data_IF_862695402738
#
_entry.id   IF_862695402738
#
_cell.length_a   1.000
_cell.length_b   1.000
_cell.length_c   1.000
_cell.angle_alpha   90.00
_cell.angle_beta   90.00
_cell.angle_gamma   90.00
#
_symmetry.space_group_name_H-M   'P 1'
#
loop_
_entity.id
_entity.type
_entity.pdbx_description
1 polymer ?
#
# COMPACT_ATOMS: atom_id res chain seq x y z
N UNK A 1 6.67 14.43 -28.94
CA UNK A 1 7.67 14.87 -28.22
C UNK A 1 8.84 13.88 -27.76
N UNK A 2 9.70 13.88 -27.65
CA UNK A 2 11.22 13.03 -27.12
C UNK A 2 10.67 13.11 -25.88
N UNK A 3 11.02 11.02 -25.71
CA UNK A 3 10.84 11.15 -24.25
C UNK A 3 11.62 11.43 -23.32
N UNK A 4 12.67 12.09 -23.27
CA UNK A 4 13.20 12.73 -22.36
C UNK A 4 13.03 13.98 -22.03
N UNK A 5 12.44 14.63 -22.72
CA UNK A 5 12.39 16.20 -23.34
C UNK A 5 10.94 15.83 -22.04
N UNK A 6 9.98 14.71 -22.36
CA UNK A 6 8.60 14.84 -21.94
C UNK A 6 8.58 14.50 -20.56
N UNK A 7 10.26 13.47 -19.78
CA UNK A 7 10.35 13.32 -18.44
C UNK A 7 10.65 14.44 -17.50
N UNK A 8 11.62 15.61 -18.49
CA UNK A 8 12.09 16.67 -18.01
C UNK A 8 10.83 17.63 -18.01
N UNK A 9 9.91 17.71 -18.32
CA UNK A 9 8.89 18.94 -18.79
C UNK A 9 7.76 18.01 -17.33
N UNK A 10 7.94 16.90 -17.36
CA UNK A 10 7.10 16.23 -16.02
C UNK A 10 8.14 17.02 -14.79
N UNK A 11 9.13 16.46 -14.54
CA UNK A 11 9.81 16.73 -12.99
C UNK A 11 9.52 18.13 -13.02
N UNK A 12 10.09 19.27 -14.47
CA UNK A 12 10.06 20.88 -13.68
C UNK A 12 8.71 21.37 -13.01
N UNK A 13 7.56 20.43 -13.89
CA UNK A 13 6.49 20.85 -13.71
C UNK A 13 5.93 20.63 -12.14
N UNK A 14 6.64 19.56 -12.02
CA UNK A 14 6.15 18.76 -10.43
C UNK A 14 6.91 19.36 -9.55
N UNK A 15 7.52 19.85 -9.64
CA UNK A 15 8.90 20.66 -8.47
C UNK A 15 8.44 21.77 -8.25
N UNK A 16 8.35 22.77 -9.62
CA UNK A 16 7.56 24.24 -9.26
C UNK A 16 6.44 24.21 -8.62
N UNK A 17 5.17 23.16 -9.00
CA UNK A 17 4.18 23.07 -8.49
C UNK A 17 4.43 22.68 -7.08
N UNK A 18 5.57 21.95 -6.46
CA UNK A 18 5.63 21.40 -5.28
C UNK A 18 5.96 22.45 -4.58
N UNK A 19 6.95 23.12 -4.74
CA UNK A 19 7.39 24.38 -4.05
C UNK A 19 6.31 25.97 -3.89
N UNK A 20 4.81 25.78 -4.72
CA UNK A 20 3.55 26.08 -4.56
C UNK A 20 2.20 25.65 -3.52
N UNK A 21 3.18 24.59 -3.12
CA UNK A 21 2.27 23.58 -2.04
C UNK A 21 0.93 23.26 -3.04
N UNK A 22 1.58 22.66 -4.30
CA UNK A 22 0.58 22.03 -5.53
C UNK A 22 1.27 21.09 -5.89
N UNK A 23 -0.05 20.15 -6.94
CA UNK A 23 0.18 19.24 -7.90
C UNK A 23 0.20 19.57 -8.78
N UNK A 24 1.15 19.21 -10.16
CA UNK A 24 1.76 19.68 -11.21
C UNK A 24 0.52 19.40 -11.80
N UNK A 25 0.37 20.58 -13.49
CA UNK A 25 -0.81 20.17 -13.88
C UNK A 25 -0.52 19.06 -15.40
N UNK A 26 0.52 18.60 -15.54
CA UNK A 26 1.26 18.01 -16.55
C UNK A 26 0.81 17.04 -17.10
N UNK A 27 1.25 15.98 -15.74
CA UNK A 27 1.00 14.88 -15.40
C UNK A 27 -0.46 14.25 -16.02
N UNK A 28 -1.55 14.89 -15.45
CA UNK A 28 -2.88 14.75 -15.80
C UNK A 28 -3.00 14.66 -17.57
N UNK A 29 -2.28 15.47 -17.85
CA UNK A 29 -2.76 15.43 -20.03
C UNK A 29 -1.62 14.69 -20.31
N UNK A 30 -0.49 14.29 -20.16
CA UNK A 30 0.57 13.49 -20.29
C UNK A 30 0.88 12.06 -19.71
N UNK A 31 -0.34 11.57 -18.93
CA UNK A 31 0.20 10.82 -18.26
C UNK A 31 0.02 9.19 -18.81
N UNK A 32 -0.79 8.81 -20.07
CA UNK A 32 -0.79 7.82 -20.86
C UNK A 32 0.88 7.66 -21.63
N UNK A 33 1.75 8.56 -21.47
CA UNK A 33 3.08 8.82 -21.88
C UNK A 33 4.16 8.67 -20.87
N UNK A 34 3.54 9.31 -19.74
CA UNK A 34 4.99 8.97 -18.83
C UNK A 34 4.62 7.60 -17.73
N UNK A 35 3.64 6.99 -17.89
CA UNK A 35 4.03 5.68 -17.18
C UNK A 35 4.18 4.79 -17.88
N UNK A 36 4.28 4.48 -18.90
CA UNK A 36 5.07 3.51 -19.75
C UNK A 36 6.54 3.64 -19.22
N UNK A 37 7.39 4.89 -18.62
CA UNK A 37 8.24 4.98 -18.51
C UNK A 37 9.09 4.74 -17.09
N UNK A 38 8.46 4.53 -16.07
CA UNK A 38 8.28 4.20 -14.44
C UNK A 38 9.05 2.92 -15.09
N UNK A 39 8.95 1.68 -16.06
CA UNK A 39 9.61 0.47 -16.74
C UNK A 39 10.98 0.77 -17.35
N UNK A 40 10.65 1.74 -18.41
CA UNK A 40 11.60 1.99 -18.86
C UNK A 40 12.13 3.36 -19.35
N UNK A 41 12.58 3.84 -18.52
CA UNK A 41 12.86 5.20 -18.20
C UNK A 41 13.80 5.62 -19.23
N UNK A 42 13.75 6.78 -19.91
CA UNK A 42 14.25 7.49 -20.72
C UNK A 42 15.82 7.37 -20.67
N UNK A 43 16.40 6.85 -21.33
CA UNK A 43 18.04 7.23 -21.81
C UNK A 43 18.70 7.87 -21.14
N UNK A 44 18.55 9.55 -22.07
CA UNK A 44 19.07 10.61 -21.81
C UNK A 44 18.51 11.32 -20.61
N UNK A 45 17.76 10.94 -19.14
CA UNK A 45 18.37 11.20 -18.07
C UNK A 45 19.45 10.97 -17.60
N UNK A 46 20.00 11.96 -16.47
CA UNK A 46 21.10 11.62 -15.43
C UNK A 46 20.43 10.73 -14.36
N UNK A 47 21.52 10.89 -13.50
CA UNK A 47 21.13 9.74 -12.44
C UNK A 47 20.00 10.77 -11.25
N UNK A 48 20.19 11.60 -11.11
CA UNK A 48 19.34 13.33 -10.21
C UNK A 48 18.27 13.01 -10.55
N UNK A 49 17.90 13.06 -12.18
CA UNK A 49 16.82 13.22 -13.00
C UNK A 49 15.81 11.79 -12.75
N UNK A 50 16.68 10.95 -13.32
CA UNK A 50 15.93 9.77 -12.66
C UNK A 50 15.20 9.04 -11.11
N UNK A 51 15.97 9.95 -10.67
CA UNK A 51 15.57 9.75 -8.88
C UNK A 51 14.21 10.76 -8.92
N UNK A 52 14.27 12.00 -9.18
CA UNK A 52 12.86 13.03 -9.42
C UNK A 52 12.13 12.47 -10.31
N UNK A 53 12.08 11.65 -11.24
CA UNK A 53 11.59 11.40 -12.14
C UNK A 53 10.75 10.10 -10.53
N UNK A 54 11.25 9.32 -10.71
CA UNK A 54 10.15 8.18 -9.47
C UNK A 54 10.05 8.86 -8.30
N UNK A 55 10.65 9.93 -7.80
CA UNK A 55 10.15 10.67 -6.29
C UNK A 55 8.91 11.67 -6.85
N UNK A 56 8.68 12.17 -7.67
CA UNK A 56 7.50 12.87 -8.27
C UNK A 56 6.69 11.60 -8.52
N UNK A 57 6.41 10.59 -9.08
CA UNK A 57 5.47 9.63 -9.45
C UNK A 57 5.09 8.89 -8.36
N UNK A 58 6.04 8.91 -6.83
CA UNK A 58 5.82 8.44 -5.90
C UNK A 58 4.70 8.78 -5.03
N UNK A 59 4.85 10.38 -5.12
CA UNK A 59 4.23 11.41 -4.84
C UNK A 59 2.87 11.63 -5.03
N UNK A 60 2.28 11.11 -6.45
CA UNK A 60 1.51 11.18 -7.23
C UNK A 60 1.09 9.53 -6.85
N UNK A 61 1.00 8.75 -5.84
CA UNK A 61 0.43 7.76 -5.49
C UNK A 61 1.01 6.44 -6.22
N UNK A 62 2.10 6.41 -7.14
CA UNK A 62 2.34 5.28 -8.23
C UNK A 62 3.48 4.38 -7.35
N UNK A 63 2.67 3.27 -6.98
CA UNK A 63 3.70 1.61 -7.09
C UNK A 63 4.36 1.32 -8.25
N UNK A 64 5.83 2.14 -8.20
CA UNK A 64 6.59 1.60 -9.64
C UNK A 64 7.01 -0.04 -9.67
N UNK A 65 7.21 -0.06 -10.96
CA UNK A 65 7.57 -1.47 -11.62
C UNK A 65 8.67 -0.38 -12.28
N UNK A 66 10.22 -0.46 -11.30
CA UNK A 66 11.53 -0.77 -11.97
C UNK A 66 11.79 -1.68 -12.71
N UNK A 67 12.40 -1.11 -13.96
CA UNK A 67 12.27 -2.30 -15.23
C UNK A 67 13.19 -3.50 -15.21
N UNK A 68 14.40 -2.67 -14.35
CA UNK A 68 16.11 -3.76 -14.12
C UNK A 68 16.18 -2.88 -12.79
N UNK A 69 17.26 -3.78 -12.04
CA UNK A 69 17.66 -4.00 -10.81
C UNK A 69 18.75 -2.48 -10.68
N UNK A 70 19.23 -1.72 -11.95
CA UNK A 70 20.07 -0.46 -11.74
C UNK A 70 18.64 0.52 -11.67
N UNK A 71 17.75 0.57 -12.08
CA UNK A 71 16.62 1.57 -12.09
C UNK A 71 15.71 1.99 -10.69
N UNK A 72 15.80 0.37 -10.00
CA UNK A 72 15.69 0.49 -8.87
C UNK A 72 16.78 0.93 -7.62
N UNK A 73 17.49 1.23 -7.81
CA UNK A 73 18.77 1.89 -7.00
C UNK A 73 18.07 3.31 -7.04
N UNK A 74 17.34 3.75 -8.29
CA UNK A 74 17.05 5.43 -8.52
C UNK A 74 15.56 5.33 -7.16
N UNK A 75 14.47 4.12 -8.24
CA UNK A 75 13.46 4.04 -6.74
C UNK A 75 13.73 4.13 -5.44
N UNK A 76 14.79 3.62 -4.70
CA UNK A 76 15.38 3.22 -3.24
C UNK A 76 15.20 4.92 -2.61
N UNK A 77 16.40 5.39 -3.90
CA UNK A 77 16.88 7.10 -3.21
C UNK A 77 15.75 7.85 -3.42
N UNK A 78 14.66 7.61 -4.23
CA UNK A 78 13.85 8.69 -4.14
C UNK A 78 12.22 8.57 -3.50
N UNK A 79 12.31 7.01 -3.27
CA UNK A 79 11.62 6.72 -1.65
C UNK A 79 12.38 7.11 -0.53
N UNK A 80 13.69 7.20 0.01
CA UNK A 80 14.10 8.07 1.26
C UNK A 80 14.35 9.31 0.90
N UNK A 81 14.06 10.24 -0.38
CA UNK A 81 13.75 11.42 -0.35
C UNK A 81 12.33 11.61 -0.23
N UNK A 82 11.13 10.96 -0.28
CA UNK A 82 10.06 11.05 0.35
C UNK A 82 9.63 10.80 1.57
N UNK A 83 10.58 10.55 2.41
CA UNK A 83 10.12 9.94 3.80
C UNK A 83 10.37 10.94 4.20
N UNK A 84 10.71 12.13 4.51
CA UNK A 84 10.74 13.55 4.87
C UNK A 84 8.82 14.34 5.07
N UNK A 85 8.07 14.51 3.52
CA UNK A 85 6.83 14.24 3.28
C UNK A 85 5.76 13.22 3.26
N UNK A 86 6.47 12.10 3.99
CA UNK A 86 5.15 11.20 3.96
C UNK A 86 3.84 11.08 4.66
N UNK A 87 3.62 12.11 5.96
CA UNK A 87 3.08 12.77 6.80
C UNK A 87 2.08 14.02 6.00
N UNK A 88 2.71 14.41 4.81
CA UNK A 88 2.09 15.53 4.09
C UNK A 88 0.88 14.79 3.15
N UNK A 89 -0.10 15.19 3.29
CA UNK A 89 -0.87 14.78 2.33
C UNK A 89 -1.74 15.50 1.04
N UNK A 90 -2.68 14.95 0.23
CA UNK A 90 -3.03 16.01 -0.72
C UNK A 90 -3.10 17.17 -0.65
N UNK A 91 -2.16 18.21 -1.49
CA UNK A 91 -1.41 17.83 -3.04
C UNK A 91 -0.53 17.81 -2.60
N UNK A 92 0.65 17.82 -1.46
CA UNK A 92 1.77 17.06 -1.77
C UNK A 92 2.29 15.60 -1.01
N UNK A 93 1.83 15.13 -0.86
CA UNK A 93 1.59 13.47 -0.98
C UNK A 93 0.44 12.65 -0.98
N UNK A 94 0.23 12.01 -2.14
CA UNK A 94 -0.60 11.05 -2.13
C UNK A 94 0.12 9.82 -2.04
N UNK A 95 1.14 9.49 -1.70
CA UNK A 95 1.62 7.86 -1.74
C UNK A 95 1.18 7.09 -0.26
N UNK A 96 0.74 6.07 -0.48
CA UNK A 96 0.37 5.16 0.55
C UNK A 96 1.32 5.05 1.86
N UNK A 97 1.18 5.41 2.71
CA UNK A 97 2.14 4.69 3.71
C UNK A 97 1.64 3.08 4.08
N UNK A 98 0.96 2.33 3.75
CA UNK A 98 0.74 1.04 4.53
C UNK A 98 1.72 0.65 3.08
N UNK A 99 1.69 1.15 1.88
CA UNK A 99 2.08 0.66 0.80
C UNK A 99 4.06 1.17 0.69
N UNK A 100 3.98 1.99 1.21
CA UNK A 100 5.63 2.22 1.34
C UNK A 100 6.09 1.34 2.52
N UNK A 101 5.28 1.37 3.79
CA UNK A 101 5.86 0.18 4.75
C UNK A 101 5.97 -1.00 4.08
N UNK A 102 5.31 -1.83 3.38
CA UNK A 102 5.00 -2.87 3.00
C UNK A 102 6.25 -3.64 1.56
N UNK A 103 6.73 -2.22 1.26
CA UNK A 103 7.53 -2.53 -0.03
C UNK A 103 9.07 -2.11 0.82
N UNK A 104 9.58 -0.80 1.22
CA UNK A 104 10.54 -1.01 1.55
C UNK A 104 11.09 -1.21 3.12
N UNK A 105 10.04 -1.39 4.18
CA UNK A 105 9.96 -1.63 4.90
C UNK A 105 10.35 -0.17 6.35
N UNK A 106 9.91 0.96 6.13
CA UNK A 106 10.50 2.23 6.07
C UNK A 106 9.32 3.39 6.18
N UNK A 107 8.94 4.33 7.39
CA UNK A 107 8.10 5.03 6.58
C UNK A 107 9.00 6.19 7.46
N UNK A 108 9.77 7.00 8.63
CA UNK A 108 9.91 7.61 8.95
C UNK A 108 11.13 8.00 7.98
N UNK A 109 11.99 8.98 8.65
CA UNK A 109 13.24 9.67 8.11
C UNK A 109 14.54 9.44 8.53
N UNK A 110 14.71 8.30 9.70
CA UNK A 110 15.10 7.78 10.39
C UNK A 110 15.32 6.14 9.75
N UNK A 111 14.20 6.16 9.23
CA UNK A 111 14.44 4.60 8.29
C UNK A 111 15.09 4.18 6.90
N UNK A 112 16.22 5.17 6.58
CA UNK A 112 16.64 5.58 5.46
C UNK A 112 17.55 4.16 5.18
N UNK A 113 17.60 3.56 6.05
CA UNK A 113 18.92 2.06 6.30
C UNK A 113 17.93 1.12 5.76
N UNK A 114 16.54 0.98 6.36
CA UNK A 114 15.80 0.26 6.30
C UNK A 114 15.12 -0.31 4.69
N UNK A 115 15.46 1.28 4.08
CA UNK A 115 15.22 1.43 2.46
C UNK A 115 16.29 0.49 1.73
N UNK A 116 17.71 0.70 2.09
CA UNK A 116 18.56 0.41 1.18
C UNK A 116 18.65 -1.29 1.29
N UNK A 117 17.86 -2.01 3.04
CA UNK A 117 17.45 -3.70 2.98
C UNK A 117 16.85 -4.13 2.16
N UNK A 118 16.45 -3.46 1.51
CA UNK A 118 15.22 -4.54 0.68
C UNK A 118 16.17 -4.32 -1.14
N UNK A 119 16.07 -6.20 -1.26
CA UNK A 119 16.17 -6.19 -2.94
C UNK A 119 15.53 -5.81 -3.83
N UNK A 120 15.92 -5.88 -5.16
CA UNK A 120 14.83 -5.32 -6.24
C UNK A 120 14.28 -7.01 -5.94
N UNK A 121 13.90 -7.94 -5.83
CA UNK A 121 13.48 -9.07 -5.86
C UNK A 121 12.48 -8.98 -4.94
N UNK A 122 13.36 -9.18 -4.08
CA UNK A 122 11.89 -8.41 -2.70
C UNK A 122 11.16 -7.46 -3.15
N UNK A 123 11.41 -6.25 -3.67
CA UNK A 123 10.62 -5.66 -3.93
C UNK A 123 9.02 -5.75 -4.92
N UNK A 124 10.03 -6.46 -6.09
CA UNK A 124 9.26 -6.91 -7.16
C UNK A 124 8.15 -8.09 -6.53
N UNK A 125 8.26 -9.02 -5.90
CA UNK A 125 7.83 -10.39 -5.03
C UNK A 125 6.73 -9.26 -4.38
N UNK A 126 6.81 -7.97 -3.25
CA UNK A 126 6.14 -7.32 -2.55
C UNK A 126 4.95 -6.35 -3.50
N UNK A 127 5.37 -5.67 -4.53
CA UNK A 127 4.85 -5.23 -5.56
C UNK A 127 3.43 -6.32 -6.52
N UNK A 128 4.19 -7.52 -6.17
CA UNK A 128 3.08 -7.84 -6.65
C UNK A 128 1.94 -8.10 -6.36
N UNK A 129 1.71 -8.13 -4.80
CA UNK A 129 0.28 -8.25 -3.99
C UNK A 129 0.17 -7.34 -3.61
N UNK A 130 0.52 -5.89 -3.47
CA UNK A 130 -0.24 -4.84 -3.86
C UNK A 130 -0.82 -4.93 -4.98
N UNK A 131 -0.09 -5.08 -6.23
CA UNK A 131 -1.07 -5.12 -7.44
C UNK A 131 -2.32 -6.15 -7.23
N UNK A 132 -2.14 -7.15 -6.68
CA UNK A 132 -2.98 -7.90 -6.58
C UNK A 132 -4.36 -6.98 -5.56
N UNK A 133 -4.01 -7.04 -4.60
CA UNK A 133 -4.76 -6.13 -3.72
C UNK A 133 -5.85 -5.01 -4.30
N UNK A 134 -4.71 -4.22 -5.31
CA UNK A 134 -5.74 -3.24 -6.22
C UNK A 134 -6.53 -3.31 -7.23
N UNK A 135 -6.46 -4.83 -7.67
CA UNK A 135 -6.86 -4.72 -8.87
C UNK A 135 -8.85 -4.88 -8.65
N UNK A 136 -9.24 -4.99 -7.83
CA UNK A 136 -10.81 -4.98 -7.21
C UNK A 136 -10.85 -3.51 -7.19
N UNK A 137 -12.03 -3.48 -7.91
CA UNK A 137 -13.28 -2.80 -7.25
C UNK A 137 -13.81 -2.39 -6.32
N UNK A 138 -14.21 -3.60 -5.51
CA UNK A 138 -14.63 -3.69 -4.53
C UNK A 138 -14.50 -4.85 -3.76
N UNK A 139 -14.66 -5.08 -2.22
CA UNK A 139 -14.17 -5.69 -1.38
C UNK A 139 -15.06 -7.27 -1.39
N UNK A 140 -16.49 -7.27 -1.64
CA UNK A 140 -16.94 -8.41 -1.94
C UNK A 140 -16.38 -9.48 -3.48
N UNK A 141 -15.71 -8.18 -4.08
CA UNK A 141 -14.75 -9.09 -5.20
C UNK A 141 -13.87 -9.57 -4.97
N UNK A 142 -13.15 -9.12 -4.16
CA UNK A 142 -11.94 -9.33 -3.97
C UNK A 142 -12.15 -10.66 -2.85
N UNK A 143 -12.99 -11.11 -2.24
CA UNK A 143 -13.30 -12.01 -1.45
C UNK A 143 -14.03 -13.33 -2.23
N UNK A 144 -14.19 -13.20 -3.07
CA UNK A 144 -14.76 -13.96 -4.36
C UNK A 144 -13.13 -14.62 -4.62
N UNK A 145 -12.43 -13.80 -5.05
CA UNK A 145 -11.00 -14.48 -5.44
C UNK A 145 -10.44 -15.31 -4.42
N UNK A 146 -10.67 -15.47 -3.40
CA UNK A 146 -9.91 -16.32 -2.08
C UNK A 146 -8.34 -16.80 -2.51
N UNK A 147 -8.42 -17.84 -3.90
CA UNK A 147 -7.39 -18.67 -4.37
C UNK A 147 -6.40 -17.81 -4.68
N UNK A 148 -6.39 -17.05 -4.87
CA UNK A 148 -5.35 -15.64 -5.71
C UNK A 148 -4.44 -15.23 -4.14
N UNK A 149 -5.71 -15.03 -3.35
CA UNK A 149 -4.86 -14.16 -1.91
C UNK A 149 -4.15 -15.75 -0.63
N UNK A 150 -4.93 -16.94 -1.59
CA UNK A 150 -4.32 -18.01 -0.17
C UNK A 150 -2.56 -18.24 -1.06
N UNK A 151 -2.24 -18.05 -1.84
CA UNK A 151 -1.00 -18.07 -2.48
C UNK A 151 -0.31 -17.25 -1.62
N UNK A 152 -0.29 -15.89 -1.24
CA UNK A 152 0.42 -14.91 -0.68
C UNK A 152 0.48 -15.76 1.04
N UNK A 153 -0.89 -15.80 0.97
CA UNK A 153 -1.29 -16.23 3.10
C UNK A 153 -0.72 -17.76 2.93
N UNK A 154 0.08 -18.28 2.47
CA UNK A 154 0.86 -19.65 2.47
C UNK A 154 2.35 -19.30 2.20
N UNK A 155 2.49 -17.94 2.22
CA UNK A 155 3.81 -17.69 2.50
C UNK A 155 4.51 -16.86 3.65
N UNK A 156 5.01 -17.61 4.29
CA UNK A 156 5.38 -16.92 5.70
C UNK A 156 6.24 -15.85 5.67
N UNK A 157 6.91 -15.30 4.59
CA UNK A 157 7.78 -13.88 4.89
C UNK A 157 6.76 -13.09 4.18
N UNK A 158 5.73 -13.16 3.08
CA UNK A 158 4.97 -12.35 3.04
C UNK A 158 4.02 -11.75 4.11
N UNK A 159 3.70 -13.07 4.50
CA UNK A 159 2.60 -12.31 6.35
C UNK A 159 3.83 -11.85 6.90
N UNK A 160 4.85 -11.76 7.20
CA UNK A 160 5.37 -11.56 8.55
C UNK A 160 5.65 -10.11 7.37
N UNK A 161 5.66 -9.82 7.05
CA UNK A 161 6.17 -7.98 6.14
C UNK A 161 4.70 -7.52 5.71
N UNK A 162 3.50 -7.97 6.29
CA UNK A 162 1.99 -7.60 6.45
C UNK A 162 1.94 -7.36 7.47
N UNK A 163 2.48 -7.93 8.58
CA UNK A 163 1.71 -7.77 9.78
C UNK A 163 2.87 -6.83 10.17
N UNK A 164 4.29 -7.03 10.02
CA UNK A 164 5.20 -5.32 10.31
C UNK A 164 4.03 -4.47 9.68
N UNK A 165 3.96 -4.24 8.36
CA UNK A 165 3.61 -3.04 7.86
C UNK A 165 2.20 -2.66 8.17
N UNK A 166 0.94 -3.87 8.38
CA UNK A 166 -0.03 -2.69 9.46
C UNK A 166 0.34 -2.52 10.46
N UNK A 167 0.94 -3.14 11.26
CA UNK A 167 1.51 -2.45 12.63
C UNK A 167 2.44 -1.39 13.22
N UNK A 168 3.28 -1.04 11.87
CA UNK A 168 4.15 0.09 11.47
C UNK A 168 2.84 1.21 11.52
N UNK A 169 1.92 1.26 10.57
CA UNK A 169 0.80 1.95 10.63
C UNK A 169 -0.21 1.93 11.15
N UNK A 170 0.11 1.54 12.77
CA UNK A 170 -1.19 0.78 13.75
C UNK A 170 -2.28 1.15 13.46
N UNK A 171 -2.34 0.47 12.26
CA UNK A 171 -3.83 -0.12 11.43
C UNK A 171 -4.62 1.59 11.10
N UNK A 172 -3.96 2.56 10.89
CA UNK A 172 -4.45 3.86 10.79
C UNK A 172 -3.92 3.87 9.07
N UNK A 173 -5.05 3.51 8.02
CA UNK A 173 -4.71 4.02 6.89
C UNK A 173 -5.11 5.22 6.16
N UNK A 174 -4.74 5.87 5.63
CA UNK A 174 -4.50 7.41 4.84
C UNK A 174 -5.83 7.53 4.00
N UNK A 175 -6.92 6.08 3.87
CA UNK A 175 -8.02 6.80 3.20
C UNK A 175 -9.28 7.42 3.74
N UNK A 176 -9.71 8.47 3.16
CA UNK A 176 -11.41 8.88 4.00
C UNK A 176 -12.24 8.00 3.91
N UNK A 177 -11.86 6.74 3.06
CA UNK A 177 -12.50 5.91 2.99
C UNK A 177 -12.46 4.56 3.55
N UNK A 178 -13.10 3.90 4.13
CA UNK A 178 -13.03 2.20 5.44
C UNK A 178 -12.38 1.43 4.42
N UNK A 179 -12.72 1.77 3.06
CA UNK A 179 -12.72 0.80 1.88
C UNK A 179 -11.35 0.36 1.34
N UNK A 180 -10.17 1.04 2.00
CA UNK A 180 -8.89 1.11 1.25
C UNK A 180 -8.20 -0.46 1.08
N UNK A 181 -8.21 -1.02 -0.39
CA UNK A 181 -8.19 -1.94 -1.02
C UNK A 181 -7.07 -2.88 -1.16
N UNK A 182 -5.61 -2.32 -0.40
CA UNK A 182 -4.69 -2.28 0.16
C UNK A 182 -4.43 -3.29 1.32
N UNK A 183 -5.42 -2.18 1.96
CA UNK A 183 -5.38 -2.39 3.83
C UNK A 183 -6.14 -3.83 3.89
N UNK A 184 -7.60 -3.62 3.41
CA UNK A 184 -8.39 -4.78 3.27
C UNK A 184 -7.75 -6.35 3.02
N UNK A 185 -7.22 -6.32 1.81
CA UNK A 185 -6.13 -7.42 1.09
C UNK A 185 -5.19 -7.98 2.10
N UNK A 186 -4.73 -6.92 2.90
CA UNK A 186 -3.40 -7.74 3.44
C UNK A 186 -4.35 -8.18 4.96
N UNK A 187 -5.48 -7.61 5.39
CA UNK A 187 -6.20 -8.32 6.55
C UNK A 187 -7.02 -9.51 5.80
N UNK A 188 -7.30 -10.20 4.41
CA UNK A 188 -7.75 -10.79 4.20
C UNK A 188 -6.71 -11.80 3.87
N UNK A 189 -4.98 -11.65 3.74
CA UNK A 189 -4.06 -12.68 3.44
C UNK A 189 -3.74 -13.29 4.84
N UNK A 190 -4.15 -11.93 6.46
CA UNK A 190 -3.96 -12.50 7.70
C UNK A 190 -4.97 -13.60 7.92
N UNK A 191 -6.55 -13.04 7.45
CA UNK A 191 -6.94 -14.12 8.01
C UNK A 191 -7.38 -15.61 7.45
N UNK A 192 -6.73 -15.56 5.89
CA UNK A 192 -6.41 -16.84 5.48
C UNK A 192 -5.26 -17.73 5.75
N UNK A 193 -4.17 -16.58 6.55
CA UNK A 193 -2.50 -17.48 7.30
C UNK A 193 -3.23 -18.73 7.99
N UNK A 194 -3.71 -17.82 8.86
CA UNK A 194 -4.22 -18.60 10.39
C UNK A 194 -3.20 -18.98 11.02
N UNK A 195 -1.80 -18.22 10.95
CA UNK A 195 -0.91 -18.35 11.82
C UNK A 195 -1.25 -18.00 13.06
N UNK A 196 -0.58 -18.47 13.90
CA UNK A 196 -0.61 -17.70 15.47
C UNK A 196 -0.23 -16.10 15.78
N UNK A 197 1.01 -15.99 14.86
CA UNK A 197 1.24 -14.78 14.44
C UNK A 197 0.12 -13.89 13.89
N UNK A 198 -0.72 -14.24 12.73
CA UNK A 198 -1.66 -13.75 11.61
C UNK A 198 -2.82 -13.46 12.65
N UNK A 199 -3.72 -14.24 13.80
CA UNK A 199 -4.09 -13.82 14.42
C UNK A 199 -3.90 -13.03 15.52
N UNK A 200 -2.93 -13.01 16.12
CA UNK A 200 -2.25 -12.14 16.92
C UNK A 200 -1.99 -10.72 16.85
N UNK A 201 -1.68 -10.40 15.09
CA UNK A 201 -2.25 -9.32 14.51
C UNK A 201 -3.14 -8.76 14.43
N UNK A 202 -4.25 -9.73 14.38
CA UNK A 202 -6.16 -9.41 13.82
C UNK A 202 -6.61 -9.35 15.11
N UNK A 203 -6.29 -9.68 16.63
CA UNK A 203 -6.68 -9.08 17.72
C UNK A 203 -6.13 -8.05 18.25
N UNK A 204 -4.72 -7.13 17.89
CA UNK A 204 -4.59 -5.98 17.75
C UNK A 204 -5.36 -5.28 16.98
N UNK A 205 -5.58 -5.72 15.98
CA UNK A 205 -6.67 -5.00 15.02
C UNK A 205 -7.90 -4.44 15.81
N UNK A 206 -8.49 -5.99 16.05
CA UNK A 206 -9.98 -5.59 16.76
C UNK A 206 -9.97 -4.67 17.72
N UNK A 207 -8.58 -4.73 18.52
CA UNK A 207 -8.51 -3.65 19.83
C UNK A 207 -8.40 -2.49 19.69
N UNK A 208 -7.53 -1.89 18.48
CA UNK A 208 -7.36 -0.86 17.92
C UNK A 208 -8.35 -0.17 17.06
N UNK A 209 -9.49 -1.40 16.47
CA UNK A 209 -10.64 -0.18 15.88
C UNK A 209 -11.76 0.27 16.79
N UNK A 210 -11.71 -0.41 18.47
CA UNK A 210 -12.32 0.96 18.95
C UNK A 210 -12.63 2.38 19.10
N UNK A 211 -10.98 2.71 18.81
CA UNK A 211 -10.37 4.12 18.64
C UNK A 211 -10.35 4.40 17.42
N UNK A 212 -10.20 3.77 16.03
CA UNK A 212 -10.29 4.24 14.83
C UNK A 212 -11.38 4.67 14.55
N UNK A 213 -11.62 5.89 13.35
CA UNK A 213 -12.30 6.38 12.65
C UNK A 213 -13.40 5.73 12.03
N UNK A 214 -14.48 5.74 12.07
CA UNK A 214 -15.82 4.92 11.29
C UNK A 214 -15.29 3.12 12.07
N UNK A 215 -15.27 3.45 12.90
CA UNK A 215 -14.82 1.79 13.86
C UNK A 215 -16.42 0.78 13.41
N UNK A 216 -17.20 1.32 13.02
CA UNK A 216 -18.43 0.06 12.74
C UNK A 216 -18.19 -0.51 11.32
N UNK A 217 -17.66 0.48 10.67
CA UNK A 217 -17.58 -0.24 9.22
C UNK A 217 -16.10 -1.34 9.09
N UNK A 218 -15.05 -0.94 9.60
CA UNK A 218 -14.20 -1.77 9.99
C UNK A 218 -14.13 -3.01 10.30
N UNK A 219 -15.47 -3.29 11.87
CA UNK A 219 -15.76 -4.66 12.34
C UNK A 219 -16.67 -5.08 11.62
N UNK A 220 -17.44 -4.89 10.54
CA UNK A 220 -18.36 -5.04 10.05
C UNK A 220 -17.38 -5.79 8.47
N UNK A 221 -16.54 -4.95 7.94
CA UNK A 221 -16.26 -5.42 6.57
C UNK A 221 -15.58 -6.90 7.45
N UNK A 222 -14.78 -6.63 8.33
CA UNK A 222 -13.67 -7.85 8.90
C UNK A 222 -14.27 -9.28 9.23
N UNK A 223 -15.87 -8.84 9.80
CA UNK A 223 -16.81 -9.91 10.07
C UNK A 223 -17.63 -10.77 8.92
N UNK A 224 -17.58 -9.67 7.25
CA UNK A 224 -17.63 -10.21 6.18
C UNK A 224 -16.86 -10.74 5.98
N UNK A 225 -15.53 -10.90 5.86
CA UNK A 225 -14.26 -11.47 5.76
C UNK A 225 -14.67 -13.18 6.35
N UNK A 226 -14.86 -12.76 7.42
CA UNK A 226 -14.78 -14.33 8.24
C UNK A 226 -15.99 -14.95 8.10
N UNK A 227 -17.24 -14.48 7.97
CA UNK A 227 -18.32 -15.18 7.45
C UNK A 227 -18.28 -15.92 6.08
N UNK A 228 -17.59 -14.91 5.15
CA UNK A 228 -17.22 -15.54 3.92
C UNK A 228 -16.46 -16.91 3.87
N UNK A 229 -15.67 -17.16 5.00
CA UNK A 229 -14.99 -18.25 4.95
C UNK A 229 -15.19 -19.91 5.74
N UNK A 230 -16.41 -19.19 6.74
CA UNK A 230 -16.87 -20.24 7.27
C UNK A 230 -15.92 -21.06 7.90
N UNK A 231 -14.86 -21.02 8.73
CA UNK A 231 -13.46 -21.72 9.11
C UNK A 231 -14.00 -21.71 10.71
N UNK A 232 -13.35 -22.88 10.92
CA UNK A 232 -14.03 -22.97 12.17
C UNK A 232 -12.61 -22.71 13.05
N UNK A 233 -11.31 -22.68 12.16
CA UNK A 233 -10.26 -22.17 13.07
C UNK A 233 -10.28 -20.47 13.23
N UNK A 234 -11.39 -19.49 12.66
CA UNK A 234 -11.06 -18.37 12.89
C UNK A 234 -12.56 -17.89 14.10
N UNK A 235 -13.19 -19.20 14.70
CA UNK A 235 -14.35 -19.04 15.41
C UNK A 235 -14.02 -17.69 16.81
N UNK A 236 -12.81 -18.10 17.13
CA UNK A 236 -12.49 -17.43 18.52
C UNK A 236 -12.10 -16.43 18.10
N UNK A 237 -11.58 -15.68 16.70
CA UNK A 237 -11.77 -14.32 16.75
C UNK A 237 -13.17 -13.57 16.60
N UNK A 238 -14.13 -14.49 15.93
CA UNK A 238 -15.49 -14.19 15.59
C UNK A 238 -16.48 -14.18 17.14
N UNK A 239 -16.16 -15.02 17.87
CA UNK A 239 -16.75 -14.97 19.57
C UNK A 239 -16.40 -13.84 20.00
N UNK A 240 -15.09 -13.55 19.87
CA UNK A 240 -14.54 -11.97 20.53
C UNK A 240 -14.81 -10.86 19.84
N UNK A 241 -15.50 -10.74 18.72
CA UNK A 241 -15.60 -9.65 17.74
C UNK A 241 -17.47 -9.46 18.32
N UNK A 242 -18.55 -10.29 18.36
CA UNK A 242 -19.29 -10.72 19.15
C UNK A 242 -19.15 -9.78 20.96
N UNK A 243 -18.26 -10.59 21.58
CA UNK A 243 -17.52 -9.83 23.07
C UNK A 243 -17.71 -8.74 23.07
N UNK A 244 -17.04 -8.22 22.01
CA UNK A 244 -16.39 -6.62 21.99
C UNK A 244 -17.32 -5.57 21.61
N UNK A 245 -18.12 -5.91 20.53
CA UNK A 245 -18.83 -4.82 19.68
C UNK A 245 -20.05 -4.91 20.16
N UNK A 246 -21.16 -4.70 19.84
CA UNK A 246 -22.79 -4.80 19.57
C UNK A 246 -22.68 -5.72 18.30
N UNK A 247 -23.79 -6.79 17.74
CA UNK A 247 -24.27 -8.03 17.43
C UNK A 247 -25.07 -6.94 16.03
N UNK A 248 -25.42 -6.28 16.20
CA UNK A 248 -25.86 -5.15 15.14
C UNK A 248 -24.87 -4.89 14.60
N UNK A 249 -23.64 -4.45 14.68
CA UNK A 249 -22.53 -3.67 13.72
C UNK A 249 -22.45 -4.76 12.98
N UNK A 250 -22.47 -6.18 12.91
CA UNK A 250 -22.00 -7.61 12.16
C UNK A 250 -22.92 -7.94 11.79
N UNK A 251 -24.70 -8.52 11.68
CA UNK A 251 -25.39 -9.09 11.38
C UNK A 251 -26.06 -7.90 10.40
N UNK A 252 -25.83 -6.66 9.96
CA UNK A 252 -26.37 -6.36 8.58
C UNK A 252 -25.82 -6.64 7.22
N UNK A 253 -27.10 -7.07 6.94
CA UNK A 253 -27.06 -7.28 5.23
C UNK A 253 -26.74 -6.46 4.45
N UNK A 254 -25.96 -6.13 3.34
CA UNK A 254 -25.97 -5.11 2.35
C UNK A 254 -27.23 -5.30 1.48
#
# INVERSE_FOLDING_TARGET
MDKTLLALEFINDEENAFQGWAQGGFYPLHHHQITPMMKKLPYGLDDREAVLFYYHLMRLGHVIHPGTSKQYVFLQQAFQELLPVMEEHYPRNCFNKLEGAFLFGALEANDAEKVTATTYTDYMRYREVIVQCNKYSSLPNMRKKKALFQTYAQNPEIVQRVIRALEHIQFVHNCPLVSDATFWGFIFILVLSKTAASQHCLYRFTDTARVLPDKRSHIWILTSFLKDLQDPEQQELVDRLYALYPAAWMDESE
#
